data_IF_607488679485
#
_entry.id   IF_607488679485
#
_cell.length_a   1.000
_cell.length_b   1.000
_cell.length_c   1.000
_cell.angle_alpha   90.00
_cell.angle_beta   90.00
_cell.angle_gamma   90.00
#
_symmetry.space_group_name_H-M   'P 1'
#
loop_
_entity.id
_entity.type
_entity.pdbx_description
1 polymer ?
#
# COMPACT_ATOMS: atom_id res chain seq x y z
N UNK A 1 1.72 -8.60 -2.15
CA UNK A 1 2.16 -7.62 -1.14
C UNK A 1 3.18 -6.91 -1.66
N UNK A 2 3.68 -6.00 -2.70
CA UNK A 2 4.90 -5.34 -2.87
C UNK A 2 5.14 -4.24 -1.71
N UNK A 3 6.48 -4.57 -1.20
CA UNK A 3 7.35 -3.16 -0.08
C UNK A 3 8.42 -2.81 -1.20
N UNK A 4 8.53 -0.85 -0.84
CA UNK A 4 9.84 -0.27 -1.56
C UNK A 4 9.84 0.48 -0.66
N UNK A 5 11.55 0.26 0.23
CA UNK A 5 12.06 0.82 1.03
C UNK A 5 13.48 1.90 1.06
N UNK A 6 13.66 2.75 1.25
CA UNK A 6 14.75 3.54 0.76
C UNK A 6 15.44 4.12 -0.60
N UNK A 7 14.44 3.55 -1.30
CA UNK A 7 14.65 3.88 -3.01
C UNK A 7 14.85 5.88 -3.17
N UNK A 8 15.38 6.10 -3.02
CA UNK A 8 15.54 7.76 -3.36
C UNK A 8 15.59 7.81 -4.84
N UNK A 9 15.85 7.30 -5.63
CA UNK A 9 15.55 7.63 -7.34
C UNK A 9 14.62 7.29 -7.44
N UNK A 10 13.69 6.62 -6.82
CA UNK A 10 12.26 6.43 -7.76
C UNK A 10 11.19 7.38 -7.91
N UNK A 11 11.46 7.22 -9.54
CA UNK A 11 10.14 8.28 -9.82
C UNK A 11 8.69 8.05 -10.30
N UNK A 12 8.81 6.30 -10.26
CA UNK A 12 7.69 6.23 -10.53
C UNK A 12 7.80 4.68 -10.10
N UNK A 13 6.38 4.02 -10.06
CA UNK A 13 6.84 2.91 -9.55
C UNK A 13 6.04 2.15 -10.98
N UNK A 14 5.61 0.43 -11.55
CA UNK A 14 5.39 -0.33 -12.61
C UNK A 14 3.77 -0.26 -12.24
N UNK A 15 2.89 0.11 -13.11
CA UNK A 15 1.22 0.32 -12.52
C UNK A 15 0.37 -0.77 -13.04
N UNK A 16 0.64 -1.70 -13.48
CA UNK A 16 0.30 -2.72 -14.03
C UNK A 16 0.33 -3.99 -13.24
N UNK A 17 -0.22 -3.70 -11.80
CA UNK A 17 -0.43 -4.82 -10.79
C UNK A 17 -2.13 -5.13 -10.22
N UNK A 18 -2.77 -5.71 -11.38
CA UNK A 18 -4.07 -5.50 -11.47
C UNK A 18 -4.11 -7.10 -9.92
N UNK A 19 -3.73 -7.72 -9.36
CA UNK A 19 -3.81 -8.35 -8.27
C UNK A 19 -3.24 -7.89 -7.07
N UNK A 20 -1.97 -7.14 -7.23
CA UNK A 20 -1.55 -6.12 -6.01
C UNK A 20 -2.78 -5.69 -5.09
N UNK A 21 -3.00 -6.27 -3.91
CA UNK A 21 -3.63 -6.12 -2.41
C UNK A 21 -3.05 -5.07 -1.61
N UNK A 22 -1.53 -5.21 -1.71
CA UNK A 22 -1.00 -4.36 -0.03
C UNK A 22 -0.02 -3.79 -1.03
N UNK A 23 -0.06 -2.32 -1.30
CA UNK A 23 1.61 -1.49 -1.11
C UNK A 23 2.19 -0.50 -0.24
N UNK A 24 3.39 -0.60 0.40
CA UNK A 24 3.62 0.17 1.18
C UNK A 24 5.41 0.81 0.20
N UNK A 25 5.26 2.10 0.46
CA UNK A 25 6.71 3.19 -0.15
C UNK A 25 7.14 3.59 1.11
N UNK A 26 8.27 3.04 1.90
CA UNK A 26 8.62 3.66 3.00
C UNK A 26 10.09 4.47 3.09
N UNK A 27 10.32 5.83 3.29
CA UNK A 27 11.72 6.19 3.23
C UNK A 27 11.97 6.74 1.74
N UNK A 28 11.15 6.46 0.62
CA UNK A 28 11.25 7.06 -0.96
C UNK A 28 11.48 8.35 -1.06
N UNK A 29 11.64 8.96 -2.65
CA UNK A 29 11.89 10.15 -2.78
C UNK A 29 10.53 10.37 -3.33
N UNK A 30 9.29 9.85 -3.64
CA UNK A 30 8.29 9.65 -4.06
C UNK A 30 7.52 11.15 -4.16
N UNK A 31 7.02 11.81 -5.09
CA UNK A 31 6.26 13.05 -5.19
C UNK A 31 5.01 12.74 -5.56
N UNK A 32 4.10 13.87 -5.18
CA UNK A 32 2.62 13.42 -5.74
C UNK A 32 2.23 13.51 -7.02
N UNK A 33 2.71 14.30 -7.81
CA UNK A 33 2.68 13.56 -9.11
C UNK A 33 3.14 12.02 -9.29
N UNK A 34 3.74 11.68 -8.79
CA UNK A 34 4.40 10.02 -9.15
C UNK A 34 3.29 9.43 -8.25
N UNK A 35 3.05 9.68 -7.33
CA UNK A 35 1.74 9.28 -6.01
C UNK A 35 0.45 8.86 -7.11
N UNK A 36 0.06 10.23 -7.44
CA UNK A 36 -0.89 10.11 -8.92
C UNK A 36 -0.82 9.23 -9.46
N UNK A 37 0.37 9.38 -10.59
CA UNK A 37 0.90 8.46 -11.75
C UNK A 37 0.82 6.84 -11.26
N UNK A 38 0.61 6.50 -9.99
CA UNK A 38 0.15 4.94 -9.62
C UNK A 38 -1.03 4.89 -10.15
N UNK A 39 -2.01 5.75 -9.96
CA UNK A 39 -3.41 5.43 -9.17
C UNK A 39 -4.08 5.64 -10.71
N UNK A 40 -3.37 6.79 -11.56
CA UNK A 40 -4.20 7.15 -12.58
C UNK A 40 -4.21 6.09 -13.25
N UNK A 41 -3.90 5.07 -13.49
CA UNK A 41 -3.46 4.06 -14.51
C UNK A 41 -4.73 2.93 -14.31
N UNK A 42 -5.39 2.79 -13.44
CA UNK A 42 -6.33 1.93 -13.29
C UNK A 42 -5.92 0.37 -12.78
N UNK A 43 -4.85 0.20 -13.20
CA UNK A 43 -3.99 -1.18 -12.48
C UNK A 43 -3.73 -1.98 -11.20
N UNK A 44 -4.42 -0.91 -10.42
CA UNK A 44 -4.53 -1.15 -8.95
C UNK A 44 -5.95 -1.35 -8.44
N UNK A 45 -6.65 -2.21 -9.46
CA UNK A 45 -8.20 -2.50 -8.56
C UNK A 45 -8.39 -3.06 -7.88
N UNK A 46 -7.36 -4.15 -7.37
CA UNK A 46 -7.76 -4.90 -5.69
C UNK A 46 -6.91 -4.60 -5.12
N UNK A 47 -6.39 -3.45 -4.94
CA UNK A 47 -5.99 -2.56 -3.65
C UNK A 47 -6.22 -2.53 -2.99
N UNK A 48 -6.50 -2.84 -1.54
CA UNK A 48 -7.24 -2.81 -0.16
C UNK A 48 -6.42 -2.25 0.78
N UNK A 49 -5.09 -1.85 0.47
CA UNK A 49 -4.26 -1.44 1.34
C UNK A 49 -3.02 -0.35 1.26
N UNK A 50 -2.75 0.29 1.31
CA UNK A 50 -1.92 1.83 0.65
C UNK A 50 -1.27 2.35 2.20
N UNK A 51 0.27 2.16 2.33
CA UNK A 51 1.21 2.66 3.24
C UNK A 51 2.06 3.67 2.25
N UNK A 52 2.37 5.36 2.93
CA UNK A 52 3.12 5.66 2.53
C UNK A 52 3.93 6.41 3.44
N UNK A 53 4.90 6.27 3.75
CA UNK A 53 5.65 6.80 4.80
C UNK A 53 7.37 7.66 4.85
N UNK A 54 7.43 8.53 5.47
CA UNK A 54 8.57 8.75 5.34
C UNK A 54 9.29 9.46 3.98
N UNK A 55 8.84 9.99 2.90
CA UNK A 55 8.87 10.38 1.34
C UNK A 55 8.39 12.07 1.64
N UNK A 56 9.29 12.62 1.61
CA UNK A 56 9.37 13.94 1.90
C UNK A 56 9.13 14.96 1.05
N UNK A 57 8.76 14.05 -0.10
CA UNK A 57 8.35 15.00 -1.37
C UNK A 57 6.74 15.14 -1.79
N UNK A 58 6.41 14.34 -0.98
CA UNK A 58 4.53 14.07 -1.37
C UNK A 58 4.40 15.29 -0.45
N UNK A 59 3.27 15.97 -1.29
CA UNK A 59 2.79 17.28 -0.46
C UNK A 59 1.13 17.34 -0.67
N UNK A 60 0.43 16.64 -1.41
CA UNK A 60 -0.64 16.44 -1.36
C UNK A 60 -0.81 14.72 -2.18
N UNK A 61 -1.95 14.45 -1.89
CA UNK A 61 -2.57 13.39 -2.82
C UNK A 61 -4.22 13.91 -3.37
N UNK A 62 -4.36 13.96 -4.71
CA UNK A 62 -5.43 14.11 -4.82
C UNK A 62 -6.46 12.99 -4.49
N UNK A 63 -7.31 13.82 -4.16
CA UNK A 63 -8.55 13.18 -3.65
C UNK A 63 -9.48 12.47 -4.77
N UNK A 64 -9.43 12.96 -6.02
CA UNK A 64 -9.86 12.13 -7.06
C UNK A 64 -9.54 10.21 -7.25
N UNK A 65 -7.65 10.44 -6.81
CA UNK A 65 -7.55 9.13 -6.87
C UNK A 65 -8.13 8.01 -6.41
N UNK A 66 -8.92 7.93 -5.24
CA UNK A 66 -9.42 7.57 -4.13
C UNK A 66 -11.22 7.68 -4.12
N UNK A 67 -11.27 8.67 -4.69
CA UNK A 67 -12.89 9.02 -5.39
C UNK A 67 -13.09 8.42 -7.14
N UNK A 68 -12.24 8.11 -7.63
CA UNK A 68 -12.65 7.22 -8.87
C UNK A 68 -12.39 5.91 -8.83
N UNK A 69 -13.33 5.27 -9.95
CA UNK A 69 -12.86 3.85 -10.02
C UNK A 69 -11.64 3.27 -9.83
N UNK A 70 -10.67 3.50 -9.53
CA UNK A 70 -9.10 3.27 -10.27
C UNK A 70 -8.88 2.96 -8.95
N UNK A 71 -9.42 2.71 -7.58
CA UNK A 71 -9.10 1.92 -6.30
C UNK A 71 -10.49 2.03 -5.89
N UNK A 72 -11.11 0.97 -6.75
CA UNK A 72 -12.97 0.64 -5.52
C UNK A 72 -12.38 0.06 -4.34
N UNK A 73 -11.48 -0.70 -4.22
CA UNK A 73 -11.17 -1.74 -3.20
C UNK A 73 -10.13 -1.20 -2.08
N UNK A 74 -10.10 0.43 -2.02
CA UNK A 74 -9.42 0.40 -1.11
C UNK A 74 -9.37 0.76 0.28
N UNK A 75 -9.43 0.03 1.32
CA UNK A 75 -10.20 0.16 2.48
C UNK A 75 -9.17 1.20 4.06
N UNK A 76 -7.48 0.55 3.57
CA UNK A 76 -6.80 1.25 4.55
C UNK A 76 -5.62 2.47 3.66
N UNK A 77 -5.33 3.12 4.16
CA UNK A 77 -4.36 4.83 3.79
C UNK A 77 -3.77 5.12 4.76
N UNK A 78 -2.46 4.54 5.00
CA UNK A 78 -2.25 4.80 5.74
C UNK A 78 -0.56 6.08 5.77
N UNK A 79 -0.45 7.62 5.92
CA UNK A 79 0.51 8.24 5.60
C UNK A 79 0.70 8.94 6.90
N UNK A 80 2.17 8.38 6.93
CA UNK A 80 2.78 8.85 8.52
C UNK A 80 4.27 9.46 7.43
N UNK A 81 4.81 9.88 8.26
CA UNK A 81 6.49 10.86 8.19
C UNK A 81 6.83 11.83 6.40
N UNK A 82 5.78 11.73 6.20
CA UNK A 82 5.93 12.54 5.03
C UNK A 82 6.10 14.22 5.55
N UNK A 83 6.92 14.74 5.93
CA UNK A 83 7.32 16.36 6.27
C UNK A 83 6.84 17.25 5.60
N UNK A 84 6.25 17.06 4.02
CA UNK A 84 6.00 18.19 3.52
C UNK A 84 4.41 18.24 3.04
N UNK A 85 3.47 17.09 3.91
CA UNK A 85 2.19 16.61 3.39
C UNK A 85 1.27 17.28 4.16
N UNK A 86 0.40 18.00 3.36
CA UNK A 86 -0.54 18.91 3.66
C UNK A 86 -1.92 18.85 3.11
N UNK A 87 -2.16 17.77 3.08
CA UNK A 87 -3.40 16.50 2.83
C UNK A 87 -3.35 16.54 1.46
N UNK A 88 -5.05 16.11 0.76
CA UNK A 88 -5.90 15.71 0.38
C UNK A 88 -5.94 17.49 -0.62
N UNK A 89 -6.00 17.33 -2.19
CA UNK A 89 -6.23 18.31 -2.70
C UNK A 89 -7.42 17.88 -4.20
N UNK A 90 -8.29 18.36 -4.25
CA UNK A 90 -9.58 17.87 -5.28
C UNK A 90 -8.55 18.70 -6.96
N UNK A 91 -8.62 17.99 -7.94
CA UNK A 91 -7.80 17.75 -8.77
C UNK A 91 -7.44 18.38 -10.03
N UNK A 92 -7.68 19.91 -8.95
CA UNK A 92 -7.53 21.12 -10.06
C UNK A 92 -6.61 22.06 -9.33
N UNK A 93 -6.39 21.31 -7.73
CA UNK A 93 -5.47 22.73 -7.17
C UNK A 93 -4.08 22.07 -7.07
N UNK A 94 -3.27 21.04 -7.76
CA UNK A 94 -1.97 21.28 -7.89
C UNK A 94 -1.06 22.10 -8.30
N UNK A 95 -1.70 23.54 -8.29
CA UNK A 95 -0.52 23.97 -9.01
C UNK A 95 -0.55 25.56 -7.95
N UNK A 96 -0.62 25.75 -6.99
CA UNK A 96 -0.18 26.34 -5.98
C UNK A 96 0.03 26.16 -4.85
N UNK A 97 1.36 26.95 -3.74
CA UNK A 97 1.98 27.12 -2.57
C UNK A 97 2.76 25.98 -2.20
N UNK A 98 3.98 26.64 -2.24
CA UNK A 98 4.62 26.22 -1.11
C UNK A 98 4.22 27.08 0.04
N UNK A 99 4.31 26.21 1.61
CA UNK A 99 5.10 26.78 2.74
C UNK A 99 5.31 25.79 3.44
N UNK A 100 6.88 25.91 4.08
CA UNK A 100 7.80 25.11 4.92
C UNK A 100 7.21 25.22 6.47
N UNK A 101 7.66 24.13 6.80
CA UNK A 101 7.16 23.98 7.81
C UNK A 101 8.32 22.72 8.74
N UNK A 102 8.86 22.77 10.11
CA UNK A 102 9.87 21.92 10.18
C UNK A 102 10.01 21.28 11.47
N UNK A 103 10.26 20.21 11.81
CA UNK A 103 10.23 19.12 13.25
C UNK A 103 9.13 18.81 14.17
N UNK A 104 9.02 17.52 14.37
CA UNK A 104 9.85 16.61 14.56
C UNK A 104 8.69 14.98 15.30
N UNK A 105 9.80 13.82 14.98
CA UNK A 105 9.26 13.00 15.60
C UNK A 105 8.18 12.22 15.61
N UNK A 106 7.70 11.19 14.53
CA UNK A 106 6.81 9.64 15.10
C UNK A 106 7.07 8.40 14.34
N UNK A 107 7.69 7.52 15.19
CA UNK A 107 8.03 6.22 15.12
C UNK A 107 6.50 4.85 14.92
N UNK A 108 5.76 5.45 14.86
CA UNK A 108 4.43 5.33 15.10
C UNK A 108 4.01 4.35 13.09
N UNK A 109 4.71 4.51 12.50
CA UNK A 109 4.05 3.21 11.61
C UNK A 109 4.60 2.07 11.60
N UNK A 110 5.65 1.86 12.27
CA UNK A 110 6.17 0.10 12.66
C UNK A 110 5.55 -0.43 13.11
N UNK A 111 4.57 -0.24 14.03
CA UNK A 111 3.96 -0.82 15.07
C UNK A 111 2.60 -1.68 14.42
N UNK A 112 2.05 -0.46 13.51
CA UNK A 112 0.42 -0.86 12.94
C UNK A 112 0.72 -1.79 11.94
N UNK A 113 1.91 -1.54 11.28
CA UNK A 113 2.09 -3.06 10.24
C UNK A 113 2.46 -4.27 10.74
N UNK A 114 3.03 -4.40 11.98
CA UNK A 114 3.46 -5.87 12.36
C UNK A 114 2.16 -6.29 12.93
N UNK A 115 0.85 -5.79 13.48
CA UNK A 115 -0.44 -6.51 13.73
C UNK A 115 -0.71 -7.37 12.56
N UNK A 116 -0.30 -6.76 11.67
CA UNK A 116 -0.89 -7.28 9.86
C UNK A 116 -0.20 -8.53 9.04
N UNK A 117 0.85 -8.38 9.73
CA UNK A 117 1.79 -9.83 9.33
C UNK A 117 1.14 -10.89 10.69
N UNK A 118 0.62 -10.86 11.59
CA UNK A 118 0.54 -11.85 12.63
C UNK A 118 -0.33 -12.49 11.84
N UNK A 119 -1.69 -12.63 11.28
CA UNK A 119 -2.74 -12.64 11.09
C UNK A 119 -2.69 -13.61 10.05
N UNK A 120 -2.12 -13.23 8.87
CA UNK A 120 -1.71 -14.18 7.63
C UNK A 120 -0.88 -15.18 7.95
N UNK A 121 -0.38 -15.51 8.87
CA UNK A 121 0.38 -16.78 8.92
C UNK A 121 -0.08 -17.60 9.73
N UNK A 122 -1.53 -17.37 10.62
CA UNK A 122 -1.72 -18.48 11.47
C UNK A 122 -3.49 -19.23 10.85
N UNK A 123 -3.89 -19.01 9.31
CA UNK A 123 -4.80 -19.00 8.59
C UNK A 123 -3.97 -20.75 7.28
N UNK A 124 -3.30 -21.08 7.55
CA UNK A 124 -2.96 -21.66 6.10
C UNK A 124 -2.08 -23.02 6.56
N UNK A 125 -2.61 -24.20 7.88
CA UNK A 125 -2.23 -24.94 8.00
C UNK A 125 -4.00 -26.06 8.36
N UNK A 126 -4.91 -26.10 7.94
CA UNK A 126 -5.73 -27.40 7.86
C UNK A 126 -6.28 -27.56 6.46
N UNK A 127 -5.46 -28.44 5.79
CA UNK A 127 -5.73 -29.11 4.56
C UNK A 127 -4.73 -30.50 4.91
N UNK A 128 -5.26 -31.30 5.50
CA UNK A 128 -4.84 -32.53 5.30
C UNK A 128 -5.76 -33.70 4.73
N UNK A 129 -5.91 -33.25 3.09
CA UNK A 129 -6.38 -34.45 3.09
C UNK A 129 -5.97 -36.33 3.17
N UNK A 130 -6.32 -36.64 4.22
CA UNK A 130 -5.52 -38.36 4.23
C UNK A 130 -7.26 -39.18 4.10
N UNK A 131 -7.04 -39.19 2.56
CA UNK A 131 -7.74 -40.04 1.73
C UNK A 131 -7.31 -41.49 2.55
N UNK A 132 -7.64 -42.08 3.11
CA UNK A 132 -7.16 -43.34 4.14
C UNK A 132 -8.68 -44.57 3.21
N UNK A 133 -7.58 -45.30 2.56
CA UNK A 133 -8.23 -46.00 1.76
C UNK A 133 -8.21 -47.41 2.38
N UNK A 134 -9.81 -47.84 2.56
CA UNK A 134 -9.85 -49.24 3.65
C UNK A 134 -10.06 -50.13 2.39
N UNK A 135 -9.14 -51.07 2.49
CA UNK A 135 -8.53 -52.21 1.90
C UNK A 135 -8.84 -53.79 2.97
N UNK A 136 -10.10 -54.29 3.09
CA UNK A 136 -10.37 -55.20 3.84
C UNK A 136 -9.50 -56.45 2.91
N UNK A 137 -8.56 -57.39 4.40
CA UNK A 137 -7.53 -58.73 3.45
C UNK A 137 -8.38 -59.27 4.39
N UNK A 138 -9.77 -59.96 4.00
CA UNK A 138 -10.62 -61.44 4.22
C UNK A 138 -9.29 -62.50 3.99
N UNK A 139 -9.43 -63.48 5.03
CA UNK A 139 -8.16 -64.64 5.16
C UNK A 139 -8.58 -65.78 4.23
N UNK A 140 -7.03 -66.14 3.22
CA UNK A 140 -7.34 -67.41 2.93
C UNK A 140 -5.65 -67.69 2.82
#
# INVERSE_FOLDING_TARGET
>A
MLRIHGCQKLRSIPNSFSSLEHLSLIGTSINSKAVTSIFATGGLSSLTFMCIVGSPEVIYIPLGVFLQSTTPNLQQLHIGDCLKFQGFVEGDALNNKNKDGDGDDFQDCFDEFQGFLEDDALNNSDNKDGDGDDVDLEAL
#
